data_IF_529508123058
#
_entry.id   IF_529508123058
#
_cell.length_a   1.000
_cell.length_b   1.000
_cell.length_c   1.000
_cell.angle_alpha   90.00
_cell.angle_beta   90.00
_cell.angle_gamma   90.00
#
_symmetry.space_group_name_H-M   'P 1'
#
loop_
_entity.id
_entity.type
_entity.pdbx_description
1 polymer ?
#
# COMPACT_ATOMS: atom_id res chain seq x y z
N UNK A 1 -23.35 3.92 -13.56
CA UNK A 1 -22.27 2.58 -13.99
C UNK A 1 -22.19 1.72 -12.81
N UNK A 2 -22.37 0.48 -13.12
CA UNK A 2 -22.63 -0.70 -11.99
C UNK A 2 -21.49 -1.25 -11.64
N UNK A 3 -20.77 -1.46 -10.45
CA UNK A 3 -20.03 -1.66 -9.77
C UNK A 3 -19.22 -3.41 -10.20
N UNK A 4 -20.10 -3.98 -10.68
CA UNK A 4 -19.83 -5.42 -11.21
C UNK A 4 -19.90 -5.87 -12.66
N UNK A 5 -18.96 -6.82 -13.02
CA UNK A 5 -19.21 -6.74 -14.75
C UNK A 5 -19.21 -8.07 -14.69
N UNK A 6 -19.52 -9.12 -14.05
CA UNK A 6 -19.53 -10.88 -13.89
C UNK A 6 -18.56 -11.54 -14.71
N UNK A 7 -17.59 -10.53 -15.30
CA UNK A 7 -17.01 -11.06 -16.65
C UNK A 7 -15.81 -12.28 -16.09
N UNK A 8 -15.38 -12.15 -14.28
CA UNK A 8 -14.23 -12.53 -13.69
C UNK A 8 -14.84 -14.07 -12.80
N UNK A 9 -16.07 -14.38 -13.41
CA UNK A 9 -17.50 -15.68 -11.99
C UNK A 9 -16.61 -16.69 -12.41
N UNK A 10 -15.76 -16.76 -13.55
CA UNK A 10 -14.90 -17.94 -14.02
C UNK A 10 -13.58 -18.49 -13.49
N UNK A 11 -12.65 -17.23 -12.96
CA UNK A 11 -11.56 -17.24 -12.32
C UNK A 11 -10.61 -16.45 -13.03
N UNK A 12 -10.80 -15.55 -14.09
CA UNK A 12 -10.10 -14.72 -14.92
C UNK A 12 -10.62 -13.45 -14.37
N UNK A 13 -8.98 -12.50 -14.56
CA UNK A 13 -9.49 -11.37 -14.35
C UNK A 13 -8.60 -10.54 -15.78
N UNK A 14 -8.93 -9.10 -15.77
CA UNK A 14 -7.91 -8.61 -16.95
C UNK A 14 -6.88 -7.32 -15.98
N UNK A 15 -5.73 -7.32 -16.37
CA UNK A 15 -5.14 -6.18 -16.03
C UNK A 15 -5.23 -4.83 -16.99
N UNK A 16 -4.71 -4.26 -16.84
CA UNK A 16 -4.53 -2.66 -16.91
C UNK A 16 -3.91 -3.10 -18.75
N UNK A 17 -4.83 -2.59 -19.53
CA UNK A 17 -4.60 -2.68 -21.19
C UNK A 17 -5.70 -3.40 -21.69
N UNK A 18 -6.22 -4.54 -20.63
CA UNK A 18 -7.17 -5.43 -21.31
C UNK A 18 -6.99 -7.26 -21.52
N UNK A 19 -5.58 -7.01 -20.76
CA UNK A 19 -5.35 -8.79 -20.96
C UNK A 19 -5.86 -9.66 -19.74
N UNK A 20 -6.26 -10.69 -20.47
CA UNK A 20 -6.82 -11.24 -19.43
C UNK A 20 -6.01 -12.34 -18.76
N UNK A 21 -5.56 -12.79 -17.61
CA UNK A 21 -5.64 -13.79 -16.64
C UNK A 21 -5.45 -14.43 -15.90
N UNK A 22 -5.59 -15.62 -14.86
CA UNK A 22 -6.12 -16.12 -13.89
C UNK A 22 -5.68 -15.32 -13.13
N UNK A 23 -7.26 -15.17 -12.33
CA UNK A 23 -6.82 -14.13 -10.66
C UNK A 23 -5.78 -15.16 -9.69
N UNK A 24 -5.24 -16.57 -10.26
CA UNK A 24 -4.09 -16.84 -9.43
C UNK A 24 -2.81 -16.23 -9.66
N UNK A 25 -2.63 -15.28 -10.88
CA UNK A 25 -1.55 -15.21 -11.32
C UNK A 25 -0.75 -14.53 -10.58
N UNK A 26 0.58 -14.70 -10.31
CA UNK A 26 1.68 -13.94 -9.54
C UNK A 26 1.37 -12.64 -9.40
N UNK A 27 1.02 -11.90 -10.60
CA UNK A 27 0.98 -10.29 -10.51
C UNK A 27 -0.53 -9.98 -9.94
N UNK A 28 -1.15 -10.73 -9.97
CA UNK A 28 -2.56 -10.37 -9.51
C UNK A 28 -2.50 -10.42 -7.59
N UNK A 29 -1.94 -11.79 -7.32
CA UNK A 29 -1.59 -12.01 -6.08
C UNK A 29 -0.05 -10.81 -5.57
N UNK A 30 0.40 -10.23 -6.49
CA UNK A 30 1.22 -8.70 -6.00
C UNK A 30 0.96 -7.84 -5.89
N UNK A 31 -0.15 -7.46 -6.36
CA UNK A 31 -0.90 -6.01 -6.46
C UNK A 31 -2.02 -6.11 -5.25
N UNK A 32 -2.62 -7.45 -5.20
CA UNK A 32 -3.38 -7.99 -4.08
C UNK A 32 -3.16 -7.62 -3.18
N UNK A 33 -1.73 -7.92 -2.29
CA UNK A 33 -0.77 -7.89 -1.03
C UNK A 33 -0.64 -6.51 -0.64
N UNK A 34 -0.05 -5.69 -1.95
CA UNK A 34 -0.11 -4.13 -1.91
C UNK A 34 -1.55 -3.39 -1.22
N UNK A 35 -2.57 -3.77 -2.49
CA UNK A 35 -3.83 -3.17 -2.11
C UNK A 35 -4.26 -3.45 -0.47
N UNK A 36 -3.83 -4.83 0.03
CA UNK A 36 -4.21 -5.33 1.47
C UNK A 36 -3.30 -4.25 2.41
N UNK A 37 -2.01 -4.07 2.27
CA UNK A 37 -1.75 -3.21 3.22
C UNK A 37 -1.90 -1.98 2.79
N UNK A 38 -2.50 -1.49 1.73
CA UNK A 38 -3.17 -0.43 1.72
C UNK A 38 -4.18 -0.24 2.62
N UNK A 39 -5.06 -0.96 2.50
CA UNK A 39 -6.67 -0.82 3.71
C UNK A 39 -6.08 -1.14 4.80
N UNK A 40 -4.94 -1.84 5.22
CA UNK A 40 -4.50 -1.51 6.68
C UNK A 40 -4.27 -0.78 7.12
N UNK A 41 -3.90 0.15 6.51
CA UNK A 41 -2.97 1.63 6.76
C UNK A 41 -3.99 2.40 6.56
N UNK A 42 -5.21 2.36 5.63
CA UNK A 42 -6.09 3.17 6.16
C UNK A 42 -7.20 2.76 7.39
N UNK A 43 -6.97 1.93 8.01
CA UNK A 43 -7.40 1.47 9.28
C UNK A 43 -6.65 1.84 10.61
N UNK A 44 -4.71 2.35 9.90
CA UNK A 44 -4.41 2.50 11.33
C UNK A 44 -4.63 4.12 11.21
N UNK A 45 -4.65 4.59 10.21
CA UNK A 45 -4.89 6.43 10.14
C UNK A 45 -6.16 6.33 10.76
N UNK A 46 -7.48 6.11 11.30
CA UNK A 46 -8.38 6.17 12.27
C UNK A 46 -8.23 6.19 13.25
N UNK A 47 -6.73 5.56 14.30
CA UNK A 47 -6.42 5.95 15.43
C UNK A 47 -4.66 7.03 15.64
N UNK A 48 -4.65 7.46 14.37
CA UNK A 48 -3.51 8.68 14.42
C UNK A 48 -4.04 10.12 14.68
N UNK A 49 -3.37 10.73 15.86
CA UNK A 49 -3.60 12.09 15.29
C UNK A 49 -3.58 13.32 14.26
N UNK A 50 -4.24 14.37 14.33
CA UNK A 50 -4.63 14.59 12.75
C UNK A 50 -3.40 15.03 11.89
N UNK A 51 -2.49 15.58 12.84
CA UNK A 51 -1.43 15.93 12.72
C UNK A 51 -0.32 15.01 11.95
N UNK A 52 -1.00 13.17 11.76
CA UNK A 52 -0.03 12.57 11.12
C UNK A 52 -0.67 12.07 10.03
N UNK A 53 -1.85 12.07 9.90
CA UNK A 53 -2.59 11.43 8.82
C UNK A 53 -1.89 11.74 7.50
N UNK A 54 -1.69 12.85 7.00
CA UNK A 54 -1.10 13.25 5.92
C UNK A 54 -0.20 12.36 5.37
N UNK A 55 0.98 12.40 6.62
CA UNK A 55 1.71 11.40 6.24
C UNK A 55 1.46 9.97 5.64
N UNK A 56 0.92 9.53 6.49
CA UNK A 56 0.39 8.10 6.04
C UNK A 56 -0.40 7.82 4.92
N UNK A 57 -1.45 9.09 4.90
CA UNK A 57 -2.10 8.67 3.47
C UNK A 57 -0.93 9.35 2.15
N UNK A 58 0.09 9.64 2.30
CA UNK A 58 1.05 9.95 1.23
C UNK A 58 1.55 8.47 0.92
N UNK A 59 1.79 7.83 2.19
CA UNK A 59 1.93 6.14 1.72
C UNK A 59 1.40 5.56 1.02
N UNK A 60 0.25 5.76 1.26
CA UNK A 60 -1.52 4.90 0.74
C UNK A 60 -1.20 5.57 -0.95
N UNK A 61 -0.63 6.84 -1.09
CA UNK A 61 -1.32 7.20 -2.14
C UNK A 61 -0.19 6.40 -3.38
N UNK A 62 1.27 6.09 -2.62
CA UNK A 62 2.33 5.71 -3.25
C UNK A 62 2.06 4.11 -3.53
N UNK A 63 1.72 3.51 -2.73
CA UNK A 63 0.99 2.56 -2.75
C UNK A 63 -0.10 1.80 -3.93
N UNK A 64 -1.34 2.79 -4.22
CA UNK A 64 -2.04 2.73 -4.93
C UNK A 64 -1.08 2.79 -6.10
N UNK A 65 -0.37 3.62 -6.42
CA UNK A 65 0.38 3.86 -7.77
C UNK A 65 1.40 2.66 -8.23
N UNK A 66 1.90 2.07 -7.13
CA UNK A 66 2.49 0.81 -7.24
C UNK A 66 1.57 -0.80 -7.70
N UNK A 67 0.50 -0.80 -7.25
CA UNK A 67 -0.92 -1.60 -7.25
C UNK A 67 -1.27 -1.10 -8.84
N UNK A 68 -1.18 0.24 -9.51
CA UNK A 68 -1.59 0.23 -11.10
C UNK A 68 -0.20 -0.25 -11.36
N UNK A 69 1.01 -0.06 -11.24
CA UNK A 69 2.09 -0.44 -11.77
C UNK A 69 1.96 -2.39 -12.04
N UNK A 70 2.06 -2.56 -11.30
CA UNK A 70 2.00 -4.35 -11.21
C UNK A 70 0.45 -4.63 -11.84
N UNK A 71 -0.39 -4.11 -12.06
CA UNK A 71 -1.53 -4.28 -12.76
C UNK A 71 -1.35 -3.97 -14.65
N UNK A 72 -0.41 -3.20 -14.67
CA UNK A 72 -0.24 -3.18 -15.93
C UNK A 72 1.09 -3.93 -16.77
N UNK A 73 0.71 -4.45 -17.57
CA UNK A 73 1.45 -5.84 -18.34
C UNK A 73 2.75 -4.70 -19.59
N UNK A 74 2.59 -3.78 -19.87
CA UNK A 74 3.13 -3.30 -20.94
C UNK A 74 4.22 -1.83 -20.16
N UNK A 75 5.45 -1.91 -20.59
CA UNK A 75 6.16 -0.82 -20.13
C UNK A 75 5.78 0.41 -21.60
N UNK A 76 5.19 0.18 -22.50
CA UNK A 76 5.01 1.12 -23.50
C UNK A 76 4.03 1.59 -23.40
N UNK A 77 2.81 1.58 -22.25
CA UNK A 77 1.44 2.40 -21.68
C UNK A 77 1.83 3.60 -21.07
N UNK A 78 2.06 4.56 -21.51
CA UNK A 78 2.29 6.12 -20.48
C UNK A 78 1.37 5.63 -19.47
N UNK A 79 2.42 5.75 -18.46
CA UNK A 79 1.98 5.02 -16.97
C UNK A 79 1.47 6.40 -16.63
N UNK A 80 0.42 6.45 -16.27
CA UNK A 80 -0.73 7.20 -15.60
C UNK A 80 -0.35 8.06 -13.64
N UNK A 81 0.53 6.45 -13.43
CA UNK A 81 0.99 6.62 -12.27
C UNK A 81 2.16 7.08 -11.90
N UNK A 82 2.50 7.48 -10.93
CA UNK A 82 3.88 7.90 -10.28
C UNK A 82 5.06 6.91 -10.16
N UNK A 83 6.15 7.09 -10.30
CA UNK A 83 6.96 5.83 -9.68
C UNK A 83 7.59 6.60 -8.50
N UNK A 84 7.78 5.20 -8.18
CA UNK A 84 8.24 5.37 -6.51
C UNK A 84 10.14 5.62 -6.83
N UNK A 85 10.10 6.72 -6.26
CA UNK A 85 11.51 7.76 -6.24
C UNK A 85 12.26 7.19 -5.18
N UNK A 86 13.41 7.59 -5.29
CA UNK A 86 14.22 7.50 -4.06
C UNK A 86 14.24 8.68 -3.59
N UNK A 87 13.46 9.72 -3.50
CA UNK A 87 13.16 11.19 -2.86
C UNK A 87 11.64 10.40 -1.66
N UNK A 88 10.78 9.99 -2.28
CA UNK A 88 9.74 8.78 -1.41
C UNK A 88 10.52 8.08 -0.03
N UNK A 89 11.80 7.20 -0.61
CA UNK A 89 12.25 6.59 0.14
C UNK A 89 13.19 7.14 1.52
N UNK A 90 13.41 8.26 0.76
CA UNK A 90 14.30 9.25 1.70
C UNK A 90 13.32 9.93 3.31
N UNK A 91 11.71 10.21 2.32
CA UNK A 91 10.98 10.98 3.42
C UNK A 91 10.18 9.72 4.48
N UNK A 92 10.36 8.58 3.79
CA UNK A 92 10.39 7.91 4.92
C UNK A 92 11.45 7.24 6.02
N UNK A 93 12.66 7.16 5.67
CA UNK A 93 13.52 6.76 6.07
C UNK A 93 13.91 8.69 7.52
N UNK A 94 13.48 9.68 6.54
CA UNK A 94 13.72 11.06 7.65
C UNK A 94 12.22 10.75 8.61
N UNK A 95 11.65 10.35 8.71
CA UNK A 95 10.46 10.36 9.22
C UNK A 95 10.42 9.17 10.29
N UNK A 96 11.12 8.21 9.81
CA UNK A 96 11.45 7.11 11.01
C UNK A 96 12.89 7.62 12.14
N UNK A 97 13.35 8.41 11.77
CA UNK A 97 14.49 8.98 12.22
C UNK A 97 13.99 10.14 13.34
N UNK A 98 12.82 10.79 13.07
CA UNK A 98 11.87 11.83 13.56
C UNK A 98 11.63 10.87 14.78
N UNK A 99 11.02 9.95 14.61
CA UNK A 99 10.22 8.67 15.70
C UNK A 99 11.33 8.46 16.54
N UNK A 100 12.02 7.83 16.33
CA UNK A 100 13.56 7.45 17.26
C UNK A 100 13.97 8.47 18.28
N UNK A 101 13.83 9.79 17.65
CA UNK A 101 14.33 10.70 18.36
C UNK A 101 13.40 10.84 19.57
N UNK A 102 12.12 10.75 19.36
CA UNK A 102 11.24 10.88 20.12
C UNK A 102 11.20 9.78 20.89
N UNK A 103 11.24 8.83 20.60
CA UNK A 103 10.60 7.27 21.25
C UNK A 103 11.84 7.02 22.45
N UNK A 104 11.64 6.27 23.74
CA UNK A 104 13.13 5.84 24.39
C UNK A 104 13.75 4.24 23.82
N UNK A 105 15.12 4.59 24.03
CA UNK A 105 15.78 3.50 23.14
C UNK A 105 15.39 2.03 23.57
N UNK A 106 15.40 1.68 22.42
CA UNK A 106 14.84 -0.11 22.28
C UNK A 106 15.58 -0.39 22.57
N UNK A 107 16.00 -1.42 23.93
CA UNK A 107 16.92 -2.49 24.43
C UNK A 107 16.71 -3.60 24.26
N UNK A 108 15.60 -4.26 23.63
CA UNK A 108 14.47 -5.22 23.49
C UNK A 108 13.62 -5.62 22.52
N UNK A 109 13.28 -6.65 21.83
CA UNK A 109 12.02 -6.74 21.01
C UNK A 109 10.95 -6.32 21.80
N UNK A 110 9.81 -5.49 21.36
CA UNK A 110 8.40 -5.34 22.04
C UNK A 110 7.67 -6.07 21.46
N UNK A 111 6.83 -6.73 21.97
CA UNK A 111 5.69 -7.25 21.51
C UNK A 111 3.98 -6.06 21.32
N UNK A 112 3.92 -7.08 20.07
CA UNK A 112 2.66 -6.43 19.90
C UNK A 112 1.39 -6.13 20.89
N UNK A 113 0.85 -4.94 20.67
CA UNK A 113 0.08 -4.38 21.81
C UNK A 113 0.24 -3.10 22.23
N UNK A 114 -0.49 -2.34 23.44
CA UNK A 114 -0.30 -1.58 24.02
C UNK A 114 -1.56 -0.65 23.67
N UNK A 115 -2.27 -0.58 22.34
CA UNK A 115 -3.70 -0.05 22.22
C UNK A 115 -3.91 -0.69 20.98
N UNK A 116 -5.16 -0.54 20.24
CA UNK A 116 -5.80 -0.87 19.25
C UNK A 116 -4.91 -0.39 18.25
N UNK A 117 -4.66 0.50 17.57
CA UNK A 117 -4.10 1.02 17.04
C UNK A 117 -2.70 0.55 16.48
N UNK A 118 -1.96 0.91 17.94
CA UNK A 118 -0.36 -0.13 17.58
C UNK A 118 -0.43 -2.02 17.25
N UNK A 119 -1.59 -2.26 18.11
CA UNK A 119 -2.01 -3.84 17.67
C UNK A 119 -2.32 -4.02 16.00
N UNK A 120 -2.84 -3.50 16.05
CA UNK A 120 -3.05 -3.62 14.06
C UNK A 120 -2.08 -2.81 13.08
N UNK A 121 -1.16 -2.17 13.50
CA UNK A 121 0.16 -1.71 12.84
C UNK A 121 1.32 -2.92 12.98
N UNK A 122 1.29 -3.56 13.82
CA UNK A 122 2.21 -4.74 13.80
C UNK A 122 1.99 -5.89 13.42
#
# INVERSE_FOLDING_TARGET
>A
MKIYTKTGDKGDTSLIGGYRVSKSDLRIESYGNVDELNSWLGLIVEFLPQERIDEVQSIQSLLFSMGAQLASKSKEQKRPFAEVSTADIKALETHIDEYEELLPIMTHFILPGGNKGAAHAH
#
